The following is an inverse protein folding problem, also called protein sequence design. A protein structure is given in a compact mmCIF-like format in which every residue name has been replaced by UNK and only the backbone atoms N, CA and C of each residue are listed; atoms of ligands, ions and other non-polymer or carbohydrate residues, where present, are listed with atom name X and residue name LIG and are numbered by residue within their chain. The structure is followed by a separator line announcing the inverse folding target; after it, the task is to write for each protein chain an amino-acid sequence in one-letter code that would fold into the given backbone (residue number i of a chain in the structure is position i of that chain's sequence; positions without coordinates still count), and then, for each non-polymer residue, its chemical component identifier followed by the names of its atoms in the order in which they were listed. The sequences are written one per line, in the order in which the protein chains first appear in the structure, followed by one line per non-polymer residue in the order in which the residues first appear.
data_IF_438404107581
#
_entry.id   IF_438404107581
#
_cell.length_a   1.000
_cell.length_b   1.000
_cell.length_c   1.000
_cell.angle_alpha   90.00
_cell.angle_beta   90.00
_cell.angle_gamma   90.00
#
_symmetry.space_group_name_H-M   'P 1'
#
loop_
_entity.id
_entity.type
_entity.pdbx_description
1 polymer ?
#
# COMPACT_ATOMS: atom_id res chain seq x y z
N UNK A 1 34.38 -34.50 87.32
CA UNK A 1 33.97 -35.56 86.17
C UNK A 1 32.12 -35.68 85.28
N UNK A 2 32.48 -36.51 84.32
CA UNK A 2 31.56 -36.32 82.89
C UNK A 2 30.30 -36.23 83.51
N UNK A 3 29.52 -35.27 81.80
CA UNK A 3 29.97 -35.42 80.79
C UNK A 3 28.72 -34.51 79.87
N UNK A 4 29.05 -34.52 78.64
CA UNK A 4 28.46 -33.82 77.72
C UNK A 4 26.72 -33.81 77.63
N UNK A 5 26.35 -32.74 77.00
CA UNK A 5 25.60 -33.16 75.48
C UNK A 5 25.23 -31.64 75.22
N UNK A 6 25.82 -31.06 74.10
CA UNK A 6 24.96 -30.53 72.56
C UNK A 6 23.85 -29.90 72.48
N UNK A 7 24.28 -28.41 72.00
CA UNK A 7 23.62 -27.48 71.41
C UNK A 7 23.37 -27.65 70.02
N UNK A 8 22.35 -27.75 69.46
CA UNK A 8 22.69 -27.24 67.82
C UNK A 8 20.76 -26.58 67.80
N UNK A 9 21.21 -25.41 67.08
CA UNK A 9 19.77 -24.42 66.89
C UNK A 9 18.69 -24.85 65.90
N UNK A 10 17.49 -24.58 66.04
CA UNK A 10 16.41 -24.68 64.71
C UNK A 10 16.53 -24.32 63.43
N UNK A 11 16.30 -25.03 62.75
CA UNK A 11 16.29 -24.74 61.54
C UNK A 11 15.31 -24.00 61.09
N UNK A 12 15.35 -22.50 60.11
CA UNK A 12 14.51 -21.95 60.24
C UNK A 12 14.20 -21.87 58.78
N UNK A 13 13.45 -22.83 57.58
CA UNK A 13 13.40 -23.43 56.45
C UNK A 13 12.74 -21.50 55.80
N UNK A 14 13.60 -21.13 54.44
CA UNK A 14 13.22 -19.72 54.08
C UNK A 14 13.00 -20.37 52.28
N UNK A 15 11.86 -20.41 52.72
CA UNK A 15 10.89 -20.57 51.35
C UNK A 15 10.88 -19.66 50.54
N UNK A 16 11.81 -19.49 49.73
CA UNK A 16 12.80 -18.16 48.39
C UNK A 16 10.98 -18.62 47.52
N UNK A 17 9.61 -17.76 47.15
CA UNK A 17 9.07 -17.35 46.44
C UNK A 17 9.71 -17.05 45.17
N UNK A 18 10.77 -17.70 44.31
CA UNK A 18 10.30 -17.26 43.07
C UNK A 18 9.73 -16.64 42.29
N UNK A 19 8.98 -15.22 42.16
CA UNK A 19 8.32 -14.67 41.99
C UNK A 19 8.73 -14.52 40.27
N UNK A 20 8.73 -15.43 39.64
CA UNK A 20 8.16 -15.50 37.75
C UNK A 20 7.57 -14.32 37.41
N UNK A 21 8.34 -12.61 37.32
CA UNK A 21 7.59 -12.05 36.91
C UNK A 21 7.85 -12.32 35.62
N UNK A 22 6.57 -12.55 34.71
CA UNK A 22 6.38 -11.91 33.45
C UNK A 22 6.49 -10.85 33.48
N UNK A 23 7.60 -10.44 33.11
CA UNK A 23 7.93 -9.33 32.58
C UNK A 23 6.67 -9.08 31.02
N UNK A 24 5.80 -8.56 30.69
CA UNK A 24 5.12 -8.74 29.48
C UNK A 24 6.54 -8.10 28.33
N UNK A 25 6.64 -9.16 27.35
CA UNK A 25 7.64 -9.25 26.25
C UNK A 25 7.51 -7.69 25.65
N UNK A 26 6.85 -6.76 26.08
CA UNK A 26 7.23 -5.39 25.23
C UNK A 26 8.70 -5.17 25.70
N UNK A 27 9.30 -5.84 25.60
CA UNK A 27 11.37 -5.17 25.09
C UNK A 27 10.65 -5.07 23.52
N UNK A 28 10.57 -3.85 23.63
CA UNK A 28 11.13 -3.03 22.52
C UNK A 28 12.42 -3.55 21.87
N UNK A 29 12.48 -4.04 21.27
CA UNK A 29 13.83 -4.17 20.13
C UNK A 29 13.99 -2.49 20.28
N UNK A 30 15.16 -2.56 20.81
CA UNK A 30 16.14 -1.03 20.36
C UNK A 30 16.12 -1.35 18.89
N UNK A 31 15.94 -0.83 17.99
CA UNK A 31 15.63 -0.68 16.72
C UNK A 31 16.84 -0.55 16.71
N UNK A 32 18.02 -1.69 16.20
CA UNK A 32 19.73 -1.58 16.48
C UNK A 32 20.14 -1.47 14.64
N UNK A 33 19.74 -0.07 14.48
CA UNK A 33 20.12 0.22 13.10
C UNK A 33 19.28 1.37 11.98
N UNK A 34 18.21 0.58 11.88
CA UNK A 34 16.90 1.20 10.73
C UNK A 34 15.49 2.18 10.77
N UNK A 35 15.80 3.39 11.20
CA UNK A 35 14.61 4.11 11.69
C UNK A 35 14.24 4.83 10.25
N UNK A 36 12.95 4.73 9.93
CA UNK A 36 12.21 4.80 8.59
C UNK A 36 12.47 6.49 8.67
N UNK A 37 12.37 6.97 9.52
CA UNK A 37 12.14 8.32 9.82
C UNK A 37 13.06 8.90 8.41
N UNK A 38 12.56 10.51 8.25
CA UNK A 38 13.16 11.15 7.10
C UNK A 38 12.43 11.52 5.72
N UNK A 39 13.40 12.22 4.88
CA UNK A 39 12.89 12.59 3.78
C UNK A 39 13.15 11.71 2.28
N UNK A 40 12.81 11.44 1.96
CA UNK A 40 12.59 10.29 0.82
C UNK A 40 12.04 9.99 -0.44
N UNK A 41 12.98 10.81 -1.82
CA UNK A 41 13.16 11.12 -2.91
C UNK A 41 12.90 9.71 -3.60
N UNK A 42 11.37 9.50 -4.51
CA UNK A 42 11.30 8.41 -5.43
C UNK A 42 12.21 8.63 -6.58
N UNK A 43 12.14 7.20 -6.97
CA UNK A 43 12.87 6.47 -7.96
C UNK A 43 11.87 5.94 -8.88
N UNK A 44 12.36 5.74 -10.58
CA UNK A 44 11.28 5.67 -11.46
C UNK A 44 12.41 4.59 -12.60
N UNK A 45 12.86 3.58 -12.05
CA UNK A 45 13.32 2.76 -12.79
C UNK A 45 12.68 1.40 -13.12
N UNK A 46 11.63 1.23 -12.42
CA UNK A 46 10.87 0.30 -12.15
C UNK A 46 9.27 0.97 -12.47
N UNK A 47 8.53 0.00 -13.73
CA UNK A 47 6.97 0.49 -14.07
C UNK A 47 6.97 1.97 -14.51
N UNK A 48 8.32 2.49 -15.15
CA UNK A 48 8.11 3.99 -15.44
C UNK A 48 6.94 4.14 -16.71
N UNK A 49 6.47 3.37 -17.53
CA UNK A 49 5.05 4.01 -17.75
C UNK A 49 4.12 3.49 -16.90
N UNK A 50 3.85 3.04 -16.03
CA UNK A 50 2.44 3.20 -15.09
C UNK A 50 2.83 4.27 -14.23
N UNK A 51 3.63 4.53 -13.32
CA UNK A 51 4.46 5.42 -12.74
C UNK A 51 4.44 6.96 -13.16
N UNK A 52 5.19 7.46 -14.34
CA UNK A 52 4.94 8.99 -14.96
C UNK A 52 4.02 8.89 -15.92
N UNK A 53 3.98 8.66 -17.25
CA UNK A 53 3.02 9.00 -17.77
C UNK A 53 1.33 8.25 -17.30
N UNK A 54 1.80 7.42 -16.50
CA UNK A 54 0.50 6.88 -16.26
C UNK A 54 -0.30 5.34 -17.00
N UNK A 55 -0.80 4.70 -16.64
CA UNK A 55 -0.66 3.22 -17.61
C UNK A 55 -2.28 3.51 -18.76
N UNK A 56 -1.88 2.82 -19.68
CA UNK A 56 -2.68 2.84 -21.01
C UNK A 56 -4.00 2.14 -20.70
N UNK A 57 -4.92 2.51 -21.20
CA UNK A 57 -6.23 1.98 -21.20
C UNK A 57 -6.47 0.91 -22.04
N UNK A 58 -6.80 -0.47 -20.82
CA UNK A 58 -6.55 -1.74 -21.76
C UNK A 58 -5.45 -2.18 -21.31
N UNK A 59 -4.76 -1.68 -20.81
CA UNK A 59 -3.20 -2.12 -20.17
C UNK A 59 -3.74 -2.98 -18.76
N UNK A 60 -3.72 -4.23 -18.80
CA UNK A 60 -4.39 -5.76 -17.60
C UNK A 60 -2.57 -6.04 -17.09
N UNK A 61 -1.94 -5.69 -17.84
CA UNK A 61 -1.30 -7.03 -17.96
C UNK A 61 -0.04 -7.36 -16.69
N UNK A 62 -0.46 -8.58 -16.31
CA UNK A 62 0.09 -9.21 -15.19
C UNK A 62 -0.40 -8.73 -13.82
N UNK A 63 -1.68 -8.41 -14.17
CA UNK A 63 -2.97 -8.10 -12.88
C UNK A 63 -4.17 -9.00 -12.30
N UNK A 64 -3.72 -9.79 -11.53
CA UNK A 64 -4.76 -10.65 -11.02
C UNK A 64 -6.19 -10.78 -10.49
N UNK A 65 -6.92 -10.04 -11.58
CA UNK A 65 -7.95 -9.37 -11.96
C UNK A 65 -9.17 -10.00 -12.50
N UNK A 66 -10.28 -9.96 -11.43
CA UNK A 66 -11.52 -11.01 -12.24
C UNK A 66 -11.88 -10.19 -13.02
N UNK A 67 -13.70 -10.21 -13.28
CA UNK A 67 -14.57 -10.04 -14.21
C UNK A 67 -15.13 -8.91 -13.49
N UNK A 68 -15.43 -8.18 -13.16
CA UNK A 68 -15.78 -7.20 -12.00
C UNK A 68 -14.57 -6.44 -12.35
N UNK A 69 -13.43 -6.04 -12.06
CA UNK A 69 -12.56 -5.44 -12.16
C UNK A 69 -12.50 -5.10 -13.80
N UNK A 70 -12.69 -5.98 -14.65
CA UNK A 70 -12.29 -5.86 -15.47
C UNK A 70 -13.49 -4.53 -16.43
N UNK A 71 -14.92 -5.50 -16.39
CA UNK A 71 -15.73 -4.33 -16.35
C UNK A 71 -16.29 -2.90 -15.48
N UNK A 72 -15.67 -2.93 -14.30
CA UNK A 72 -15.25 -1.36 -13.63
C UNK A 72 -14.20 -0.84 -14.78
N UNK A 73 -12.98 -1.60 -15.02
CA UNK A 73 -12.21 -0.46 -15.93
C UNK A 73 -12.40 -0.39 -17.17
N UNK A 74 -13.61 -1.15 -17.89
CA UNK A 74 -14.01 -1.02 -19.30
C UNK A 74 -15.37 -0.29 -19.39
N UNK A 75 -15.50 0.38 -18.22
CA UNK A 75 -16.83 1.06 -17.77
C UNK A 75 -16.05 2.58 -17.48
N UNK A 76 -14.69 2.97 -17.30
CA UNK A 76 -13.97 3.88 -17.00
C UNK A 76 -13.45 5.25 -17.76
N UNK A 77 -14.09 6.37 -18.12
CA UNK A 77 -13.24 7.28 -18.83
C UNK A 77 -12.38 7.91 -17.98
N UNK A 78 -11.13 8.13 -18.37
CA UNK A 78 -10.55 9.48 -17.99
C UNK A 78 -11.42 10.73 -17.52
N UNK A 79 -11.79 11.00 -18.66
CA UNK A 79 -12.74 12.36 -18.14
C UNK A 79 -13.37 12.31 -16.65
N UNK A 80 -13.44 11.04 -16.05
CA UNK A 80 -13.99 11.14 -14.85
C UNK A 80 -13.26 12.11 -14.29
N UNK A 81 -11.67 12.33 -13.87
CA UNK A 81 -10.82 13.39 -13.28
C UNK A 81 -10.80 14.47 -13.43
N UNK A 82 -11.34 15.09 -14.34
CA UNK A 82 -12.03 16.32 -14.85
C UNK A 82 -13.48 16.98 -13.92
N UNK A 83 -13.99 16.11 -13.27
CA UNK A 83 -15.00 16.49 -12.10
C UNK A 83 -14.48 17.11 -10.92
N UNK A 84 -15.23 17.87 -10.82
CA UNK A 84 -14.72 19.15 -9.55
C UNK A 84 -14.47 18.15 -8.24
N UNK A 85 -15.94 16.99 -7.95
CA UNK A 85 -15.43 15.81 -7.10
C UNK A 85 -14.22 15.04 -7.26
N UNK A 86 -13.81 15.18 -7.96
CA UNK A 86 -12.48 14.27 -8.40
C UNK A 86 -11.35 14.90 -8.01
N UNK A 87 -11.05 16.00 -8.34
CA UNK A 87 -9.57 16.43 -8.28
C UNK A 87 -8.95 16.80 -7.41
N UNK A 88 -9.33 16.90 -6.11
CA UNK A 88 -9.03 17.04 -4.61
C UNK A 88 -9.20 15.88 -4.09
N UNK A 89 -9.49 14.39 -4.48
CA UNK A 89 -9.49 13.65 -4.05
C UNK A 89 -7.72 12.46 -3.08
N UNK A 90 -7.75 13.01 -1.86
CA UNK A 90 -6.25 12.29 -1.64
C UNK A 90 -5.90 10.99 -2.34
N UNK A 91 -4.56 10.75 -2.66
CA UNK A 91 -4.47 9.15 -3.12
C UNK A 91 -4.45 8.19 -1.83
N UNK A 92 -5.42 6.97 -2.08
CA UNK A 92 -5.08 5.96 -1.50
C UNK A 92 -3.98 5.82 -0.54
N UNK A 93 -3.67 4.90 0.27
CA UNK A 93 -2.20 4.76 1.04
C UNK A 93 -1.89 4.06 0.59
N UNK A 94 -2.21 2.82 -0.30
CA UNK A 94 -1.97 1.55 -1.04
C UNK A 94 -1.79 2.13 -2.30
N UNK A 95 -1.84 3.23 -3.18
CA UNK A 95 -1.45 3.88 -4.37
C UNK A 95 -0.70 4.96 -4.22
N UNK A 96 -0.47 6.05 -3.33
CA UNK A 96 0.15 7.11 -2.91
C UNK A 96 1.70 6.78 -3.22
N UNK A 97 2.41 5.78 -2.67
CA UNK A 97 3.93 5.58 -2.91
C UNK A 97 3.75 5.39 -4.42
N UNK A 98 3.34 4.96 -5.44
CA UNK A 98 3.40 4.48 -6.27
C UNK A 98 4.11 5.76 -7.23
N UNK A 99 2.93 6.93 -6.92
CA UNK A 99 3.01 8.45 -7.52
C UNK A 99 4.34 9.03 -7.64
N UNK A 100 4.41 9.92 -8.43
CA UNK A 100 5.89 10.22 -8.56
C UNK A 100 5.97 11.33 -7.59
N UNK A 101 5.92 11.37 -6.53
CA UNK A 101 6.03 12.22 -5.13
C UNK A 101 6.99 11.79 -4.26
N UNK A 102 7.31 13.27 -3.52
CA UNK A 102 8.35 13.30 -2.45
C UNK A 102 7.72 12.45 -1.11
N UNK A 103 8.26 12.08 -0.35
CA UNK A 103 7.71 10.73 0.82
C UNK A 103 8.33 11.18 2.01
N UNK A 104 7.53 11.60 2.61
CA UNK A 104 8.57 12.16 4.39
C UNK A 104 7.59 10.93 4.96
N UNK A 105 8.82 10.92 6.12
CA UNK A 105 8.58 9.64 7.47
C UNK A 105 8.79 10.49 8.83
N UNK A 106 7.94 10.66 9.80
CA UNK A 106 8.51 10.92 11.04
C UNK A 106 7.65 10.06 12.07
N UNK A 107 8.34 10.09 13.42
CA UNK A 107 8.06 9.57 14.57
C UNK A 107 7.10 10.39 15.34
N UNK A 108 5.72 9.88 15.77
CA UNK A 108 5.58 10.07 17.16
C UNK A 108 5.76 9.48 18.41
N UNK A 109 6.44 10.19 19.44
CA UNK A 109 7.06 9.80 20.61
C UNK A 109 6.12 10.42 21.61
N UNK A 110 5.08 9.54 22.52
CA UNK A 110 5.33 9.49 23.88
C UNK A 110 6.21 10.19 24.88
N UNK A 111 5.83 11.87 25.36
CA UNK A 111 7.00 12.58 25.72
C UNK A 111 7.46 12.13 27.32
N UNK A 112 6.42 11.06 28.15
CA UNK A 112 6.76 11.04 29.98
C UNK A 112 7.41 9.83 29.29
N UNK A 113 7.44 8.49 28.49
CA UNK A 113 7.51 7.03 28.07
C UNK A 113 8.64 6.66 27.18
N UNK A 114 8.86 7.61 26.48
CA UNK A 114 9.65 7.57 25.59
C UNK A 114 9.59 6.38 24.74
N UNK A 115 8.20 6.11 24.30
CA UNK A 115 8.01 4.97 23.45
C UNK A 115 7.19 5.47 21.84
N UNK A 116 7.17 4.99 20.82
CA UNK A 116 7.07 4.95 19.78
C UNK A 116 5.65 4.74 19.96
N UNK A 117 4.91 5.79 19.64
CA UNK A 117 3.34 5.35 19.22
C UNK A 117 2.87 5.26 17.91
N UNK A 118 3.44 6.15 16.94
CA UNK A 118 2.91 5.70 15.76
C UNK A 118 4.51 6.07 14.91
N UNK A 119 4.82 5.87 13.42
CA UNK A 119 4.96 6.22 12.12
C UNK A 119 3.82 7.31 11.60
N UNK A 120 4.29 8.28 11.16
CA UNK A 120 3.17 9.36 10.17
C UNK A 120 4.06 9.18 8.68
N UNK A 121 3.73 9.61 7.66
CA UNK A 121 3.67 9.71 6.47
C UNK A 121 3.36 10.68 5.98
N UNK A 122 3.95 11.42 5.34
CA UNK A 122 3.02 12.92 4.18
C UNK A 122 4.03 12.52 2.80
N UNK A 123 2.82 12.18 1.49
CA UNK A 123 3.51 12.15 0.29
C UNK A 123 2.88 13.30 -0.55
N UNK A 124 3.81 14.08 -1.34
CA UNK A 124 3.67 15.41 -1.93
C UNK A 124 2.36 15.31 -2.76
N UNK A 125 2.51 14.37 -3.93
CA UNK A 125 1.04 14.95 -4.80
C UNK A 125 -0.20 14.58 -3.78
N UNK A 126 -1.26 15.54 -4.46
CA UNK A 126 -2.53 15.34 -3.27
C UNK A 126 -2.60 15.21 -2.04
N UNK A 127 -1.32 15.45 -1.44
CA UNK A 127 -1.00 15.38 0.22
C UNK A 127 -1.40 14.78 1.34
N UNK A 128 -1.58 13.65 0.79
CA UNK A 128 -2.08 12.19 1.83
C UNK A 128 -1.55 12.28 2.95
N UNK A 129 -1.54 12.32 4.11
CA UNK A 129 -0.83 11.90 5.53
C UNK A 129 -1.53 10.75 6.09
N UNK A 130 -0.89 9.83 6.34
CA UNK A 130 -1.29 8.62 7.11
C UNK A 130 -0.79 8.79 8.59
N UNK A 131 -1.25 7.89 9.42
CA UNK A 131 -0.89 7.22 10.88
C UNK A 131 -0.74 5.81 10.63
N UNK A 132 0.75 5.62 11.30
CA UNK A 132 0.70 3.42 11.01
C UNK A 132 0.82 3.58 12.55
N UNK A 133 0.09 3.45 13.15
CA UNK A 133 0.29 3.08 14.91
C UNK A 133 0.93 1.85 15.35
N UNK A 134 1.70 2.02 16.01
CA UNK A 134 2.94 0.71 16.52
C UNK A 134 2.70 0.48 17.81
N UNK A 135 1.93 0.44 18.53
CA UNK A 135 1.24 0.21 20.09
C UNK A 135 0.39 -0.96 20.00
N UNK A 136 0.03 -1.67 19.04
CA UNK A 136 -0.52 -2.69 18.83
C UNK A 136 -2.32 -2.82 18.73
N UNK A 137 -2.34 -1.77 18.92
CA UNK A 137 -3.97 -1.45 18.92
C UNK A 137 -5.09 -2.21 18.03
N UNK A 138 -6.33 -2.61 18.51
CA UNK A 138 -6.73 -3.59 17.45
C UNK A 138 -7.38 -2.60 16.25
N UNK A 139 -7.46 -3.01 14.84
CA UNK A 139 -8.22 -2.74 14.07
C UNK A 139 -10.00 -2.20 14.59
N UNK A 140 -10.24 -0.73 13.98
CA UNK A 140 -11.57 -0.67 14.35
C UNK A 140 -12.40 -1.63 13.99
N UNK A 141 -13.93 -1.88 14.33
CA UNK A 141 -14.62 -3.28 13.86
C UNK A 141 -15.07 -2.47 12.82
N UNK A 142 -16.10 -3.63 11.83
CA UNK A 142 -16.19 -3.53 10.14
C UNK A 142 -17.32 -2.18 9.68
N UNK A 143 -18.06 -1.61 10.74
CA UNK A 143 -18.48 -0.56 11.21
C UNK A 143 -18.32 0.99 11.07
N UNK A 144 -16.74 0.77 11.32
CA UNK A 144 -16.26 2.20 11.74
C UNK A 144 -16.05 2.48 9.89
N UNK A 145 -15.94 4.17 10.30
CA UNK A 145 -15.55 4.96 8.72
C UNK A 145 -14.33 5.13 7.88
N UNK A 146 -14.32 4.43 6.60
CA UNK A 146 -13.59 4.05 6.06
C UNK A 146 -12.90 5.54 5.50
N UNK A 147 -11.46 5.84 5.63
CA UNK A 147 -10.87 7.06 4.96
C UNK A 147 -9.92 6.30 3.59
N UNK A 148 -9.51 7.65 2.83
CA UNK A 148 -8.69 7.25 1.63
C UNK A 148 -6.81 6.52 2.20
N UNK A 149 -6.83 7.16 3.66
CA UNK A 149 -5.81 6.42 4.17
C UNK A 149 -5.49 5.30 5.04
N UNK A 150 -7.00 4.71 5.27
CA UNK A 150 -7.47 3.40 6.22
C UNK A 150 -7.47 3.82 7.67
N UNK A 151 -7.04 2.40 7.87
CA UNK A 151 -6.22 2.62 9.60
C UNK A 151 -5.61 1.49 9.44
N UNK A 152 -4.12 1.98 10.03
CA UNK A 152 -2.70 1.19 9.82
C UNK A 152 -2.63 0.81 10.92
N UNK A 153 -1.92 -0.13 11.13
CA UNK A 153 -1.25 -1.06 12.56
C UNK A 153 0.39 -1.80 11.80
N UNK A 154 1.52 -1.04 12.77
CA UNK A 154 2.61 -1.47 12.10
C UNK A 154 3.31 -2.49 13.74
N UNK A 155 3.80 -3.65 13.11
CA UNK A 155 5.23 -4.27 13.86
C UNK A 155 6.14 -4.88 12.66
N UNK A 156 7.30 -4.36 13.67
CA UNK A 156 8.85 -4.84 13.42
C UNK A 156 8.40 -6.48 13.36
N UNK A 157 9.12 -6.89 12.31
CA UNK A 157 9.49 -8.39 11.89
C UNK A 157 11.22 -7.92 11.66
N UNK A 158 12.28 -8.64 12.64
CA UNK A 158 13.84 -8.33 12.44
C UNK A 158 13.64 -6.41 11.97
N UNK A 159 14.28 -6.56 10.73
CA UNK A 159 14.48 -4.69 10.46
C UNK A 159 13.50 -4.29 8.90
N UNK A 160 12.28 -5.48 8.91
CA UNK A 160 11.48 -4.60 8.10
C UNK A 160 9.61 -4.47 9.15
N UNK A 161 9.66 -3.18 8.55
CA UNK A 161 8.25 -3.14 9.51
C UNK A 161 6.98 -3.50 8.40
N UNK A 162 6.49 -4.03 9.05
CA UNK A 162 5.47 -4.85 8.66
C UNK A 162 4.32 -4.01 8.85
N UNK A 163 2.96 -3.74 7.90
CA UNK A 163 2.12 -2.12 8.34
C UNK A 163 1.02 -3.36 7.59
N UNK A 164 -0.23 -2.82 8.05
CA UNK A 164 -1.70 -3.41 7.62
C UNK A 164 -2.49 -2.99 7.95
N UNK A 165 -3.20 -2.41 6.74
CA UNK A 165 -3.99 -1.49 6.23
C UNK A 165 -5.60 -1.80 6.31
N UNK A 166 -6.80 -1.51 7.20
CA UNK A 166 -7.78 -1.98 6.69
C UNK A 166 -8.50 -0.36 6.64
N UNK A 167 -10.32 -0.75 6.21
CA UNK A 167 -11.42 0.74 6.49
C UNK A 167 -10.89 1.58 5.34
N UNK A 168 -10.35 1.15 4.26
CA UNK A 168 -10.17 2.05 3.47
C UNK A 168 -11.16 2.60 2.38
N UNK A 169 -11.48 3.76 1.95
CA UNK A 169 -12.57 3.89 0.53
C UNK A 169 -11.70 2.81 -0.59
N UNK A 170 -13.31 3.15 -1.67
CA UNK A 170 -12.56 2.32 -2.41
C UNK A 170 -12.09 3.38 -3.21
N UNK A 171 -10.77 2.85 -3.99
CA UNK A 171 -9.50 3.31 -4.72
C UNK A 171 -9.11 2.41 -5.93
N UNK A 172 -8.12 2.79 -6.31
CA UNK A 172 -7.84 2.07 -7.59
C UNK A 172 -6.39 1.31 -7.74
N UNK A 173 -6.26 0.62 -8.35
CA UNK A 173 -4.61 -0.54 -8.48
C UNK A 173 -3.91 0.89 -9.42
N UNK A 174 -4.22 1.03 -10.70
CA UNK A 174 -3.98 1.41 -11.51
C UNK A 174 -5.10 3.10 -11.91
N UNK A 175 -4.31 4.03 -12.80
CA UNK A 175 -4.95 5.37 -12.57
C UNK A 175 -5.53 4.84 -14.47
N UNK A 176 -6.11 3.68 -14.58
CA UNK A 176 -6.55 3.24 -16.25
C UNK A 176 -8.23 2.76 -15.24
N UNK A 177 -8.98 2.79 -14.68
CA UNK A 177 -9.77 2.34 -14.20
C UNK A 177 -9.95 1.07 -13.86
N UNK A 178 -8.80 0.36 -13.16
CA UNK A 178 -8.95 -1.21 -12.31
C UNK A 178 -8.94 -0.23 -10.65
N UNK A 179 -9.89 -0.64 -10.11
CA UNK A 179 -10.38 -0.72 -9.07
C UNK A 179 -9.76 -1.45 -7.82
N UNK A 180 -9.76 -0.80 -6.54
CA UNK A 180 -9.35 -1.56 -5.14
C UNK A 180 -10.51 -1.27 -4.56
N UNK A 181 -11.27 -2.26 -4.13
CA UNK A 181 -12.64 -2.06 -2.94
C UNK A 181 -12.30 -1.66 -1.75
N UNK A 182 -13.42 -1.05 -1.38
CA UNK A 182 -13.21 -0.80 0.53
C UNK A 182 -13.33 -2.32 1.11
N UNK A 183 -13.42 -3.16 0.89
CA UNK A 183 -13.52 -4.46 1.08
C UNK A 183 -11.74 -4.71 1.12
N UNK A 184 -10.56 -4.57 0.72
CA UNK A 184 -9.01 -4.77 0.33
C UNK A 184 -8.63 -4.62 1.80
N UNK A 185 -7.93 -5.56 1.74
CA UNK A 185 -6.62 -5.58 2.94
C UNK A 185 -5.15 -5.41 2.39
N UNK A 186 -4.63 -4.50 2.72
CA UNK A 186 -3.34 -3.95 2.57
C UNK A 186 -2.32 -4.44 3.11
N UNK A 187 -1.39 -5.13 2.97
CA UNK A 187 -0.15 -5.58 3.76
C UNK A 187 1.30 -4.81 3.17
N UNK A 188 1.59 -4.16 3.61
CA UNK A 188 3.22 -3.32 3.27
C UNK A 188 4.09 -4.23 3.91
N UNK A 189 5.54 -3.69 3.56
CA UNK A 189 7.01 -4.34 3.95
C UNK A 189 7.54 -2.92 3.99
N UNK A 190 8.36 -2.33 4.75
CA UNK A 190 9.30 -0.95 4.57
C UNK A 190 10.51 -1.83 5.18
N UNK A 191 11.54 -1.57 3.88
CA UNK A 191 12.87 -2.31 4.78
C UNK A 191 14.00 -0.88 4.13
N UNK A 192 14.59 -0.47 4.70
CA UNK A 192 15.69 0.02 4.85
C UNK A 192 17.34 -0.41 4.47
N UNK A 193 17.90 -0.17 3.30
CA UNK A 193 18.75 -0.60 3.12
C UNK A 193 20.04 0.88 2.69
N UNK A 194 20.54 0.91 4.07
CA UNK A 194 21.21 2.20 4.16
C UNK A 194 20.94 3.77 3.82
N UNK A 195 20.79 3.89 2.61
CA UNK A 195 20.16 5.13 1.90
C UNK A 195 19.16 4.88 0.97
N UNK A 196 18.72 3.94 0.73
CA UNK A 196 17.59 3.17 0.06
C UNK A 196 16.68 2.69 0.81
N UNK A 197 15.00 2.80 0.71
CA UNK A 197 14.15 2.49 0.94
C UNK A 197 12.85 1.56 0.37
N UNK A 198 13.09 0.41 0.51
CA UNK A 198 12.47 -0.55 -0.38
C UNK A 198 11.09 -0.60 0.41
N UNK A 199 9.95 -0.47 -0.60
CA UNK A 199 8.66 -0.25 0.18
C UNK A 199 7.84 -1.52 -0.95
N UNK A 200 7.40 -2.69 -0.14
CA UNK A 200 6.67 -3.86 -1.03
C UNK A 200 5.11 -3.43 -0.66
N UNK A 201 4.33 -3.42 -1.37
CA UNK A 201 2.86 -3.40 -1.31
C UNK A 201 1.85 -4.95 -2.05
N UNK A 202 1.52 -5.55 -0.61
CA UNK A 202 0.70 -6.48 -1.49
C UNK A 202 -0.73 -6.00 -0.98
N UNK A 203 -1.88 -6.40 -2.01
CA UNK A 203 -3.33 -6.36 -1.39
C UNK A 203 -4.19 -7.31 -1.98
N UNK A 204 -4.84 -7.63 -1.00
CA UNK A 204 -5.62 -8.59 -0.92
C UNK A 204 -6.80 -8.16 -1.06
N UNK A 205 -7.66 -8.53 -2.47
CA UNK A 205 -8.96 -7.70 -2.19
C UNK A 205 -10.02 -8.67 -2.58
N UNK A 206 -10.97 -9.18 -2.37
CA UNK A 206 -11.94 -10.70 -2.68
C UNK A 206 -13.07 -10.29 -3.91
N UNK A 207 -12.98 -8.70 -3.82
CA UNK A 207 -14.07 -7.75 -4.92
C UNK A 207 -13.30 -7.94 -6.29
N UNK A 208 -12.41 -7.61 -6.51
CA UNK A 208 -11.57 -7.44 -7.31
C UNK A 208 -10.59 -8.63 -8.07
N UNK A 209 -10.00 -8.92 -7.27
CA UNK A 209 -8.94 -9.38 -7.64
C UNK A 209 -9.21 -11.09 -7.11
N UNK A 210 -8.19 -12.18 -8.34
CA UNK A 210 -8.51 -13.62 -8.05
C UNK A 210 -7.07 -14.16 -7.08
N UNK A 211 -6.20 -13.26 -6.84
CA UNK A 211 -5.34 -13.79 -6.66
C UNK A 211 -4.39 -12.15 -5.76
N UNK A 212 -3.48 -12.39 -4.30
CA UNK A 212 -3.09 -11.18 -4.09
C UNK A 212 -1.98 -10.29 -5.39
N UNK A 213 -2.21 -8.81 -4.91
CA UNK A 213 -1.14 -8.07 -5.95
C UNK A 213 -0.45 -7.41 -5.51
N UNK A 214 1.31 -8.07 -5.92
CA UNK A 214 2.52 -7.69 -5.20
C UNK A 214 2.95 -6.52 -6.14
N UNK A 215 3.61 -5.42 -5.69
CA UNK A 215 4.02 -4.57 -6.78
C UNK A 215 5.38 -3.92 -5.09
N UNK A 216 6.56 -3.59 -5.89
CA UNK A 216 7.58 -2.87 -4.68
C UNK A 216 7.68 -1.75 -5.27
N UNK A 217 8.18 -0.43 -4.91
CA UNK A 217 8.67 0.79 -5.12
C UNK A 217 9.57 1.35 -4.30
N UNK A 218 10.84 1.51 -4.53
CA UNK A 218 12.29 2.64 -4.08
C UNK A 218 11.93 4.02 -4.09
N UNK A 219 12.76 4.46 -2.59
CA UNK A 219 12.99 5.49 -2.72
C UNK A 219 14.46 5.57 -2.41
N UNK A 220 14.61 6.98 -2.41
CA UNK A 220 16.50 7.08 -2.08
C UNK A 220 16.57 8.33 -0.89
N UNK A 221 17.04 7.96 -0.01
CA UNK A 221 16.97 8.93 1.32
C UNK A 221 17.64 10.64 0.72
N UNK A 222 17.08 11.40 0.79
CA UNK A 222 17.28 12.60 0.41
C UNK A 222 16.87 13.90 2.01
N UNK A 223 18.22 14.22 2.40
CA UNK A 223 17.94 15.09 3.88
C UNK A 223 17.73 16.66 3.36
N UNK A 224 17.70 17.14 2.07
CA UNK A 224 18.13 18.42 1.65
C UNK A 224 16.60 18.15 0.79
N UNK A 225 15.42 17.47 0.35
CA UNK A 225 14.28 17.30 0.15
C UNK A 225 13.63 18.63 0.85
N UNK A 226 12.67 19.08 0.25
CA UNK A 226 11.73 20.20 0.86
C UNK A 226 9.88 19.79 0.09
N UNK A 227 9.50 19.10 0.65
CA UNK A 227 7.94 18.59 -0.01
C UNK A 227 7.36 20.57 0.07
N UNK A 228 7.02 20.97 -1.30
CA UNK A 228 6.40 21.87 -1.24
C UNK A 228 4.83 21.55 -0.70
N UNK A 229 4.07 22.70 0.05
CA UNK A 229 2.38 22.83 -0.53
C UNK A 229 1.48 22.21 -1.18
N UNK A 230 0.62 21.39 -1.27
CA UNK A 230 0.02 21.47 -2.39
C UNK A 230 -1.48 21.91 -2.14
N UNK A 231 -1.71 23.21 -2.61
CA UNK A 231 -2.62 23.89 -2.20
C UNK A 231 -3.82 23.37 -3.32
N UNK A 232 -4.44 22.02 -3.00
CA UNK A 232 -5.67 21.66 -3.92
C UNK A 232 -6.90 22.37 -4.38
N UNK A 233 -6.85 22.99 -5.59
CA UNK A 233 -7.74 23.86 -5.78
C UNK A 233 -9.07 23.21 -7.00
N UNK A 234 -10.51 23.38 -6.81
CA UNK A 234 -11.15 22.50 -7.15
C UNK A 234 -11.48 23.59 -8.61
N UNK A 235 -11.41 23.40 -9.67
CA UNK A 235 -12.02 23.99 -11.17
C UNK A 235 -12.54 23.39 -11.85
N UNK A 236 -13.38 24.36 -13.00
CA UNK A 236 -13.92 23.54 -13.87
C UNK A 236 -13.31 23.34 -15.09
N UNK A 237 -12.54 22.27 -15.46
CA UNK A 237 -11.83 21.62 -16.49
C UNK A 237 -12.56 21.77 -17.70
N UNK A 238 -14.15 20.90 -17.96
CA UNK A 238 -14.78 21.13 -18.45
C UNK A 238 -16.13 20.84 -18.66
N UNK A 239 -16.46 22.28 -19.01
CA UNK A 239 -18.27 22.74 -18.82
C UNK A 239 -19.08 21.53 -19.33
N UNK A 240 -20.12 21.10 -18.51
CA UNK A 240 -20.80 19.61 -18.52
C UNK A 240 -22.10 19.67 -17.97
N UNK A 241 -23.34 19.42 -18.96
CA UNK A 241 -24.50 19.32 -18.50
C UNK A 241 -24.64 18.98 -16.72
N UNK A 242 -25.58 19.14 -15.63
CA UNK A 242 -25.36 18.92 -14.64
C UNK A 242 -25.91 17.16 -14.72
N UNK A 243 -25.50 16.41 -13.69
CA UNK A 243 -25.80 15.12 -13.48
C UNK A 243 -24.97 13.92 -14.53
N UNK A 244 -24.42 14.43 -15.67
CA UNK A 244 -23.70 13.55 -16.72
C UNK A 244 -22.13 13.18 -15.89
N UNK A 245 -22.25 11.91 -15.36
CA UNK A 245 -20.97 11.58 -15.12
C UNK A 245 -20.26 10.58 -16.25
N UNK A 246 -19.03 11.42 -16.86
CA UNK A 246 -18.34 9.79 -17.26
C UNK A 246 -18.15 8.97 -17.68
N UNK A 247 -18.79 7.94 -18.65
CA UNK A 247 -18.22 6.63 -17.99
C UNK A 247 -18.77 6.06 -19.74
N UNK A 248 -18.29 4.52 -19.73
CA UNK A 248 -18.64 4.15 -21.48
C UNK A 248 -19.72 2.90 -20.53
N UNK A 249 -20.41 2.95 -21.67
CA UNK A 249 -21.44 1.32 -21.60
C UNK A 249 -20.63 0.08 -21.76
N UNK A 250 -21.33 -0.83 -21.35
CA UNK A 250 -20.61 -2.26 -21.72
C UNK A 250 -20.34 -2.36 -22.90
N UNK A 251 -19.24 -2.88 -23.18
CA UNK A 251 -18.89 -3.21 -24.79
C UNK A 251 -18.36 -2.01 -25.74
N UNK A 252 -18.89 -0.88 -25.22
CA UNK A 252 -18.67 0.71 -25.88
C UNK A 252 -17.47 1.52 -25.71
N UNK A 253 -16.60 0.73 -25.11
CA UNK A 253 -15.16 1.80 -24.93
C UNK A 253 -14.03 1.19 -25.89
N UNK A 254 -13.84 2.50 -26.62
CA UNK A 254 -13.52 2.42 -27.98
C UNK A 254 -11.67 2.40 -27.65
N UNK A 255 -11.47 2.39 -26.49
CA UNK A 255 -10.17 2.75 -26.08
C UNK A 255 -9.42 1.29 -26.04
N UNK A 256 -10.09 0.50 -25.77
CA UNK A 256 -9.69 -0.93 -24.96
C UNK A 256 -8.78 -1.61 -25.74
N UNK A 257 -9.01 -1.61 -27.14
CA UNK A 257 -7.97 -1.67 -28.27
C UNK A 257 -7.04 -1.18 -28.56
N UNK A 258 -6.86 -0.03 -28.21
CA UNK A 258 -5.23 0.87 -28.57
C UNK A 258 -4.14 0.56 -27.82
N UNK A 259 -3.95 -0.15 -27.20
CA UNK A 259 -2.82 -1.08 -26.08
C UNK A 259 -2.35 -2.15 -27.10
N UNK A 260 -3.36 -3.05 -26.77
CA UNK A 260 -2.75 -4.17 -27.65
C UNK A 260 -2.28 -4.06 -29.15
N UNK A 261 -3.35 -3.31 -29.69
CA UNK A 261 -2.68 -3.08 -31.11
C UNK A 261 -1.56 -2.36 -31.23
N UNK A 262 -1.33 -1.21 -30.47
CA UNK A 262 0.06 -0.30 -30.40
C UNK A 262 1.26 -1.33 -30.01
N UNK A 263 1.32 -2.25 -28.92
CA UNK A 263 2.34 -3.14 -29.03
C UNK A 263 2.37 -4.09 -29.23
N UNK A 264 1.24 -5.05 -30.33
CA UNK A 264 1.24 -6.19 -30.62
C UNK A 264 0.94 -6.58 -29.73
N UNK A 265 0.38 -6.91 -28.27
CA UNK A 265 0.12 -7.83 -27.78
C UNK A 265 -1.39 -8.48 -27.72
N UNK A 266 -1.62 -10.13 -27.87
CA UNK A 266 -2.68 -10.38 -27.94
C UNK A 266 -3.73 -9.73 -27.47
N UNK A 267 -5.05 -9.58 -27.89
CA UNK A 267 -6.25 -9.10 -27.48
C UNK A 267 -6.49 -9.45 -25.97
N UNK A 268 -6.67 -11.12 -25.67
CA UNK A 268 -6.83 -11.87 -24.25
C UNK A 268 -5.70 -11.54 -23.48
N UNK A 269 -4.33 -11.70 -23.70
CA UNK A 269 -3.39 -11.31 -23.10
C UNK A 269 -3.55 -9.83 -22.14
N UNK A 270 -4.06 -8.70 -23.34
CA UNK A 270 -4.32 -7.58 -22.36
C UNK A 270 -5.15 -7.29 -21.73
N UNK A 271 -6.39 -8.32 -20.86
CA UNK A 271 -7.17 -8.46 -20.19
C UNK A 271 -6.82 -9.12 -18.54
N UNK A 272 -5.52 -9.19 -18.85
CA UNK A 272 -4.75 -9.57 -17.55
C UNK A 272 -5.85 -10.66 -16.70
N UNK A 273 -5.64 -11.02 -15.88
CA UNK A 273 -5.49 -12.53 -14.95
C UNK A 273 -4.51 -12.89 -14.58
N UNK A 274 -4.57 -13.96 -13.26
CA UNK A 274 -3.95 -14.72 -12.60
C UNK A 274 -2.46 -15.09 -12.77
N UNK A 275 -2.90 -16.32 -13.94
CA UNK A 275 -1.84 -16.73 -15.00
C UNK A 275 -1.28 -15.65 -15.93
N UNK A 276 -1.56 -14.54 -15.97
CA UNK A 276 -0.77 -13.66 -16.46
C UNK A 276 0.63 -13.19 -15.64
N UNK A 277 0.40 -13.12 -14.35
CA UNK A 277 1.60 -13.23 -13.86
C UNK A 277 2.64 -13.86 -13.90
N UNK A 278 2.57 -15.29 -14.18
CA UNK A 278 3.71 -16.37 -13.73
C UNK A 278 4.18 -16.44 -15.02
N UNK A 279 5.64 -16.99 -15.17
CA UNK A 279 6.52 -17.18 -16.31
C UNK A 279 5.96 -17.94 -16.99
N UNK A 280 5.33 -19.14 -17.12
CA UNK A 280 5.01 -19.96 -17.44
C UNK A 280 3.71 -18.97 -18.49
N UNK A 281 3.12 -18.21 -18.09
CA UNK A 281 2.45 -17.91 -19.39
C UNK A 281 3.15 -17.40 -20.73
N UNK A 282 4.46 -17.12 -20.47
CA UNK A 282 5.31 -17.18 -21.84
C UNK A 282 4.69 -18.14 -23.00
N UNK A 283 4.38 -19.04 -22.47
CA UNK A 283 4.38 -20.57 -23.41
C UNK A 283 3.29 -20.03 -23.94
N UNK A 284 2.29 -19.74 -23.21
CA UNK A 284 0.55 -19.77 -24.17
C UNK A 284 0.45 -18.49 -25.17
N UNK A 285 1.73 -17.35 -24.31
CA UNK A 285 1.54 -16.43 -25.11
C UNK A 285 2.19 -16.65 -26.64
N UNK A 286 2.93 -17.41 -27.15
CA UNK A 286 3.67 -18.18 -27.98
C UNK A 286 3.06 -18.76 -29.31
N UNK A 287 1.52 -18.92 -28.55
CA UNK A 287 1.15 -19.26 -29.56
C UNK A 287 -0.48 -18.85 -29.63
N UNK A 288 -0.64 -17.36 -29.19
CA UNK A 288 -1.43 -16.40 -29.56
C UNK A 288 -1.10 -15.44 -30.90
N UNK A 289 -1.67 -14.98 -31.66
CA UNK A 289 -1.75 -13.89 -32.50
C UNK A 289 -1.79 -12.66 -32.28
N UNK A 290 -0.89 -11.83 -33.10
CA UNK A 290 -0.43 -10.57 -32.17
C UNK A 290 -2.13 -9.90 -32.66
N UNK A 291 -2.35 -8.88 -31.46
CA UNK A 291 -3.24 -7.68 -31.83
C UNK A 291 -3.57 -7.06 -33.28
N UNK A 292 -4.13 -6.95 -33.80
CA UNK A 292 -4.40 -6.61 -35.08
C UNK A 292 -4.22 -5.15 -35.14
N UNK A 293 -3.71 -4.03 -35.98
CA UNK A 293 -3.17 -2.73 -35.95
C UNK A 293 -4.84 -2.38 -36.08
N UNK A 294 -5.21 -1.26 -35.05
CA UNK A 294 -6.53 -0.41 -35.18
C UNK A 294 -6.41 0.41 -36.53
N UNK A 295 -7.49 0.38 -36.95
CA UNK A 295 -7.85 0.44 -38.46
C UNK A 295 -8.06 1.85 -38.43
N UNK A 296 -7.11 2.52 -38.25
CA UNK A 296 -8.02 3.99 -38.97
C UNK A 296 -8.43 3.96 -40.20
#
# INVERSE_FOLDING_TARGET
MHRSDRAATAGVTLLVAITLAVIPAFAQQLSGGYDLAGEWAPRFHEDQPERIPGPEIGDYLGLPINEAARLHADSWDASLLTLPEHQCKPHPSDYSPRGPANLRIWKEIDTASQQLIAYHTHISWQAPERTIWMDGRPHPPDYAAHTWQGFSTGKWDGDMLTITTTHLKMGWIRRNGIPRSDKAVVTEHMIRHGEYLTWIIVIDDPAYLTEPFIRTTNFVWDPHQQIAPYPCQIVEEIDRPQGVVPHHLPGQNPFLVEFPAKFGVPAEAARGGAETMYPEYQLKLKTMPPAKPSGR
#
